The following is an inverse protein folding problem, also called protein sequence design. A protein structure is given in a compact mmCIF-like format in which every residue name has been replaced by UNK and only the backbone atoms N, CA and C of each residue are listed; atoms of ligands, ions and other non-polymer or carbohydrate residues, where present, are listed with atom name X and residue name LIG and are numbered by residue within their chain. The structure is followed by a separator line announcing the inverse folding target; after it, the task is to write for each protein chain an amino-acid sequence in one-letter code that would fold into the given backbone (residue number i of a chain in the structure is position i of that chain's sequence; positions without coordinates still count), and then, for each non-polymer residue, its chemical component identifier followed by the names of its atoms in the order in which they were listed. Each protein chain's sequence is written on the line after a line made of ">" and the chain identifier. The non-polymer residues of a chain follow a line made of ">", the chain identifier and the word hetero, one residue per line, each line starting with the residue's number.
data_IF_392580086965
#
_entry.id   IF_392580086965
#
_cell.length_a   1.000
_cell.length_b   1.000
_cell.length_c   1.000
_cell.angle_alpha   90.00
_cell.angle_beta   90.00
_cell.angle_gamma   90.00
#
_symmetry.space_group_name_H-M   'P 1'
#
loop_
_entity.id
_entity.type
_entity.pdbx_description
1 polymer ?
#
# COMPACT_ATOMS: atom_id res chain seq x y z
N UNK A 1 -12.08 -17.26 -65.48
CA UNK A 1 -13.28 -17.36 -64.27
C UNK A 1 -12.86 -18.41 -63.59
N UNK A 2 -12.29 -17.74 -62.37
CA UNK A 2 -11.98 -17.87 -61.39
C UNK A 2 -11.58 -17.04 -60.22
N UNK A 3 -12.30 -16.48 -59.10
CA UNK A 3 -11.70 -15.61 -58.33
C UNK A 3 -10.94 -16.33 -57.43
N UNK A 4 -9.89 -15.76 -57.24
CA UNK A 4 -8.67 -16.31 -55.98
C UNK A 4 -9.38 -15.44 -54.77
N UNK A 5 -10.21 -16.10 -53.71
CA UNK A 5 -10.46 -15.46 -52.42
C UNK A 5 -8.85 -15.43 -51.52
N UNK A 6 -8.74 -13.76 -51.07
CA UNK A 6 -7.61 -14.06 -50.43
C UNK A 6 -8.50 -13.62 -49.08
N UNK A 7 -8.11 -15.16 -48.24
CA UNK A 7 -8.39 -15.02 -46.88
C UNK A 7 -7.99 -13.97 -46.15
N UNK A 8 -8.07 -13.25 -46.01
CA UNK A 8 -7.56 -12.20 -44.30
C UNK A 8 -7.76 -12.77 -42.85
N UNK A 9 -6.59 -12.94 -42.36
CA UNK A 9 -6.73 -13.38 -41.11
C UNK A 9 -6.39 -12.47 -40.33
N UNK A 10 -7.59 -12.17 -39.47
CA UNK A 10 -7.44 -11.21 -38.58
C UNK A 10 -7.24 -11.70 -37.20
N UNK A 11 -5.92 -12.10 -37.23
CA UNK A 11 -5.34 -12.40 -35.79
C UNK A 11 -5.20 -11.19 -34.93
N UNK A 12 -6.50 -11.44 -34.15
CA UNK A 12 -6.47 -10.63 -33.01
C UNK A 12 -5.96 -11.14 -31.52
N UNK A 13 -4.40 -10.49 -31.43
CA UNK A 13 -3.60 -10.70 -30.82
C UNK A 13 -4.03 -10.12 -29.45
N UNK A 14 -4.85 -10.76 -28.55
CA UNK A 14 -5.60 -10.93 -27.44
C UNK A 14 -4.45 -10.82 -26.63
N UNK A 15 -3.90 -9.47 -26.14
CA UNK A 15 -2.41 -8.97 -25.26
C UNK A 15 -3.36 -9.99 -23.79
N UNK A 16 -2.96 -11.06 -23.91
CA UNK A 16 -2.89 -11.15 -22.13
C UNK A 16 -2.07 -10.47 -21.23
N UNK A 17 -2.21 -9.36 -20.49
CA UNK A 17 -1.52 -8.75 -19.63
C UNK A 17 -1.73 -9.77 -18.68
N UNK A 18 -0.02 -9.96 -18.26
CA UNK A 18 0.87 -11.34 -18.08
C UNK A 18 1.71 -10.45 -16.64
N UNK A 19 0.63 -10.46 -15.17
CA UNK A 19 0.41 -9.99 -14.12
C UNK A 19 1.92 -10.57 -13.58
N UNK A 20 3.42 -9.90 -13.55
CA UNK A 20 4.70 -10.16 -13.03
C UNK A 20 4.67 -9.75 -11.89
N UNK A 21 5.64 -10.08 -10.99
CA UNK A 21 6.13 -9.53 -10.52
C UNK A 21 7.00 -8.25 -11.00
N UNK A 22 6.57 -7.14 -11.53
CA UNK A 22 6.65 -6.32 -12.66
C UNK A 22 8.13 -5.33 -11.85
N UNK A 23 9.41 -5.26 -12.54
CA UNK A 23 9.95 -4.11 -12.67
C UNK A 23 9.85 -2.74 -13.24
N UNK A 24 8.28 -2.42 -13.31
CA UNK A 24 7.68 -1.22 -13.85
C UNK A 24 6.09 -1.85 -14.26
N UNK A 25 5.01 -1.01 -12.93
CA UNK A 25 3.67 -1.12 -12.93
C UNK A 25 3.16 -1.19 -14.36
N UNK A 26 1.90 -2.24 -14.05
CA UNK A 26 1.42 -1.71 -15.51
C UNK A 26 0.31 -0.57 -15.07
N UNK A 27 -0.26 -0.23 -16.22
CA UNK A 27 -1.15 0.99 -16.61
C UNK A 27 -2.83 0.76 -15.96
N UNK A 28 -2.98 -0.08 -15.29
CA UNK A 28 -3.91 -0.70 -14.38
C UNK A 28 -4.15 -0.43 -12.99
N UNK A 29 -2.48 -0.81 -12.43
CA UNK A 29 -2.11 -0.48 -11.11
C UNK A 29 -1.02 0.55 -11.35
N UNK A 30 -1.20 1.40 -11.88
CA UNK A 30 -1.04 2.87 -11.86
C UNK A 30 -2.15 3.86 -11.67
N UNK A 31 -3.44 3.33 -11.93
CA UNK A 31 -4.49 4.30 -11.36
C UNK A 31 -4.95 4.23 -10.03
N UNK A 32 -3.78 3.59 -9.26
CA UNK A 32 -3.75 4.12 -7.86
C UNK A 32 -2.60 4.64 -7.31
N UNK A 33 -2.00 5.56 -8.16
CA UNK A 33 -1.05 6.20 -7.69
C UNK A 33 -2.08 7.95 -8.43
N UNK A 34 -1.33 9.23 -7.79
CA UNK A 34 -1.33 10.28 -8.02
C UNK A 34 -0.64 10.07 -9.28
N UNK A 35 -1.38 10.98 -10.45
CA UNK A 35 -0.78 10.51 -11.68
C UNK A 35 0.04 9.97 -11.83
N UNK A 36 -0.51 8.27 -11.59
CA UNK A 36 0.17 6.82 -12.15
C UNK A 36 1.73 7.00 -11.84
N UNK A 37 2.42 7.88 -10.99
CA UNK A 37 3.66 7.61 -10.32
C UNK A 37 4.29 7.86 -9.39
N UNK A 38 4.66 6.38 -8.86
CA UNK A 38 5.09 5.97 -7.62
C UNK A 38 6.05 6.81 -6.92
N UNK A 39 5.84 6.56 -5.58
CA UNK A 39 6.86 7.06 -4.81
C UNK A 39 8.32 6.95 -5.18
N UNK A 40 9.22 7.75 -5.10
CA UNK A 40 10.55 7.83 -5.79
C UNK A 40 11.96 7.62 -4.45
N UNK A 41 12.92 7.07 -4.54
CA UNK A 41 13.64 7.28 -3.61
C UNK A 41 13.56 6.01 -2.70
N UNK A 42 13.26 4.88 -3.09
CA UNK A 42 12.46 3.91 -1.95
C UNK A 42 13.21 2.48 -2.74
N UNK A 43 13.79 3.23 -4.23
CA UNK A 43 14.45 1.87 -4.72
C UNK A 43 15.42 1.08 -4.28
N UNK A 44 15.28 -0.23 -3.97
CA UNK A 44 16.14 -1.24 -3.37
C UNK A 44 16.65 -2.43 -4.19
N UNK A 45 17.39 -2.98 -4.15
CA UNK A 45 17.52 -4.45 -5.19
C UNK A 45 16.65 -5.72 -4.54
N UNK A 46 15.98 -5.45 -3.27
CA UNK A 46 14.96 -6.47 -2.67
C UNK A 46 13.81 -5.95 -2.55
N UNK A 47 13.70 -4.66 -3.38
CA UNK A 47 12.21 -4.38 -2.97
C UNK A 47 11.51 -4.72 -4.50
N UNK A 48 9.96 -5.38 -4.37
CA UNK A 48 8.95 -5.31 -5.79
C UNK A 48 7.91 -4.66 -5.75
N UNK A 49 7.34 -4.45 -6.22
CA UNK A 49 6.05 -3.88 -6.84
C UNK A 49 5.09 -5.12 -7.15
N UNK A 50 4.28 -5.06 -5.98
CA UNK A 50 3.03 -5.56 -6.12
C UNK A 50 1.80 -5.30 -6.37
N UNK A 51 1.42 -5.64 -7.73
CA UNK A 51 -0.05 -5.00 -7.92
C UNK A 51 -0.97 -6.06 -7.76
N UNK A 52 -1.81 -5.62 -6.68
CA UNK A 52 -2.82 -6.39 -5.55
C UNK A 52 -4.30 -6.73 -6.11
N UNK A 53 -4.16 -8.18 -7.26
CA UNK A 53 -5.08 -8.12 -7.69
C UNK A 53 -6.54 -9.31 -6.29
N UNK A 54 -7.21 -9.15 -6.63
CA UNK A 54 -8.64 -9.89 -5.83
C UNK A 54 -9.84 -10.12 -7.10
N UNK A 55 -10.22 -10.93 -7.02
CA UNK A 55 -11.33 -10.90 -8.17
C UNK A 55 -11.37 -10.74 -9.26
N UNK A 56 -9.90 -11.13 -10.00
CA UNK A 56 -10.07 -10.43 -11.46
C UNK A 56 -9.65 -8.59 -11.60
N UNK A 57 -9.50 -8.41 -10.38
CA UNK A 57 -9.69 -6.77 -10.25
C UNK A 57 -8.24 -6.37 -9.91
N UNK A 58 -7.56 -5.53 -10.32
CA UNK A 58 -6.73 -4.58 -9.32
C UNK A 58 -7.28 -4.24 -8.44
N UNK A 59 -6.89 -3.69 -7.25
CA UNK A 59 -7.29 -3.20 -6.00
C UNK A 59 -6.45 -2.14 -5.09
N UNK A 60 -5.41 -2.45 -5.40
CA UNK A 60 -4.20 -0.88 -4.86
C UNK A 60 -2.60 -1.64 -5.48
N UNK A 61 -1.51 -0.94 -5.14
CA UNK A 61 -0.22 -1.24 -5.10
C UNK A 61 0.07 -1.36 -3.89
N UNK A 62 0.97 -2.63 -4.02
CA UNK A 62 2.36 -2.16 -2.81
C UNK A 62 3.62 -2.03 -2.95
N UNK A 63 4.44 -1.86 -2.43
CA UNK A 63 6.03 -1.90 -2.88
C UNK A 63 6.76 -2.46 -1.78
N UNK A 64 6.70 -4.57 -2.08
CA UNK A 64 7.27 -4.95 -0.50
C UNK A 64 8.64 -5.40 -1.09
N UNK A 65 9.42 -5.70 0.37
CA UNK A 65 10.99 -5.70 0.47
C UNK A 65 10.65 -7.43 0.61
N UNK A 66 11.55 -8.16 0.20
CA UNK A 66 11.30 -10.00 0.19
C UNK A 66 12.62 -10.35 0.54
N UNK A 67 13.22 -9.28 1.05
CA UNK A 67 14.20 -9.28 2.30
C UNK A 67 13.90 -9.22 3.64
N UNK A 68 12.88 -8.69 3.96
CA UNK A 68 12.59 -8.11 4.74
C UNK A 68 11.24 -8.68 5.38
N UNK A 69 10.77 -9.30 4.47
CA UNK A 69 9.16 -9.78 4.52
C UNK A 69 8.35 -9.15 4.78
N UNK A 70 8.45 -7.59 4.27
CA UNK A 70 7.20 -6.54 4.93
C UNK A 70 7.60 -5.70 3.88
N UNK A 71 5.93 -4.80 3.76
CA UNK A 71 5.31 -3.53 2.44
C UNK A 71 5.94 -2.37 3.17
N UNK A 72 6.56 -1.85 2.50
CA UNK A 72 7.51 -1.11 2.68
C UNK A 72 6.34 0.70 2.27
N UNK A 73 5.63 -0.10 1.35
CA UNK A 73 4.32 1.21 1.40
C UNK A 73 3.30 0.74 0.75
N UNK A 74 2.05 1.12 0.91
CA UNK A 74 0.98 0.58 -0.26
C UNK A 74 -0.11 1.89 -0.97
N UNK A 75 0.08 1.96 -1.86
CA UNK A 75 -0.30 2.72 -2.31
C UNK A 75 -2.23 2.50 -2.92
N UNK A 76 -3.23 3.18 -2.68
CA UNK A 76 -4.76 3.09 -3.05
C UNK A 76 -5.39 4.09 -3.39
N UNK A 77 -6.84 4.31 -3.96
CA UNK A 77 -7.38 5.08 -3.77
C UNK A 77 -8.72 4.95 -2.40
N UNK A 78 -9.31 6.15 -2.51
CA UNK A 78 -9.68 6.00 -0.77
C UNK A 78 -11.05 6.10 -1.58
N UNK A 79 -11.65 5.24 -0.88
CA UNK A 79 -13.45 4.66 -1.92
C UNK A 79 -14.77 5.65 -1.70
N UNK A 80 -14.69 6.23 -0.34
CA UNK A 80 -15.68 6.83 0.49
C UNK A 80 -16.52 5.64 0.88
N UNK A 81 -15.86 5.60 1.82
CA UNK A 81 -16.12 4.28 3.58
C UNK A 81 -17.32 4.87 3.94
N UNK A 82 -18.18 3.95 4.23
CA UNK A 82 -18.89 4.07 6.23
C UNK A 82 -18.22 3.69 7.11
N UNK A 83 -17.18 3.07 6.83
CA UNK A 83 -16.20 2.37 8.04
C UNK A 83 -16.55 1.49 8.27
N UNK A 84 -17.40 0.82 7.75
CA UNK A 84 -18.00 -1.04 8.24
C UNK A 84 -16.68 -1.90 7.63
N UNK A 85 -16.42 -2.37 8.87
CA UNK A 85 -15.15 -3.37 8.78
C UNK A 85 -15.54 -4.85 8.15
N UNK A 86 -14.87 -5.47 7.29
CA UNK A 86 -14.81 -7.02 6.74
C UNK A 86 -15.19 -7.96 8.23
N UNK A 87 -15.78 -8.82 8.21
CA UNK A 87 -15.86 -10.10 9.36
C UNK A 87 -16.14 -10.92 8.34
N UNK A 88 -14.76 -12.26 9.26
CA UNK A 88 -14.85 -13.41 8.63
C UNK A 88 -14.01 -13.88 7.19
N UNK A 89 -13.03 -12.40 6.89
CA UNK A 89 -12.34 -12.33 5.36
C UNK A 89 -10.93 -13.26 5.71
N UNK A 90 -10.24 -14.34 4.87
CA UNK A 90 -9.33 -15.10 5.41
C UNK A 90 -7.78 -14.40 4.84
N UNK A 91 -7.02 -14.43 5.83
CA UNK A 91 -5.66 -14.03 5.03
C UNK A 91 -5.08 -14.83 4.26
N UNK A 92 -4.76 -13.71 3.55
CA UNK A 92 -3.80 -14.51 2.22
C UNK A 92 -2.18 -13.97 1.94
N UNK A 93 -1.89 -14.70 1.02
CA UNK A 93 -0.40 -14.51 0.34
C UNK A 93 -0.49 -13.99 -0.85
N UNK A 94 0.77 -14.02 -1.69
CA UNK A 94 0.72 -14.11 -3.37
C UNK A 94 1.50 -14.90 -4.07
N UNK A 95 0.80 -15.63 -4.40
CA UNK A 95 1.46 -16.99 -5.17
C UNK A 95 2.92 -16.47 -6.20
N UNK A 96 3.05 -15.03 -7.12
CA UNK A 96 3.84 -14.72 -7.59
C UNK A 96 4.94 -14.39 -7.03
N UNK A 97 4.97 -14.28 -5.44
CA UNK A 97 6.12 -13.66 -4.69
C UNK A 97 7.15 -15.17 -4.74
N UNK A 98 6.31 -16.36 -4.82
CA UNK A 98 7.30 -17.53 -4.22
C UNK A 98 7.38 -18.68 -5.45
N UNK A 99 6.76 -18.43 -6.63
CA UNK A 99 6.80 -19.37 -7.66
C UNK A 99 6.78 -18.64 -8.83
N UNK A 100 7.77 -18.94 -9.87
CA UNK A 100 7.77 -17.87 -11.58
C UNK A 100 5.89 -18.41 -11.87
N UNK A 101 5.36 -19.15 -11.90
CA UNK A 101 4.36 -19.74 -12.35
C UNK A 101 2.93 -19.27 -11.50
N UNK A 102 3.35 -18.53 -9.96
CA UNK A 102 2.01 -18.07 -9.65
C UNK A 102 1.19 -17.10 -10.24
N UNK A 103 0.10 -17.07 -9.96
CA UNK A 103 -0.90 -16.24 -10.93
C UNK A 103 -0.55 -15.00 -9.35
N UNK A 104 -1.38 -13.61 -10.42
CA UNK A 104 -1.55 -12.79 -10.10
C UNK A 104 -2.75 -12.39 -8.54
N UNK A 105 -3.48 -12.93 -9.18
CA UNK A 105 -4.65 -13.52 -7.65
C UNK A 105 -3.86 -13.60 -6.19
N UNK A 106 -4.34 -12.62 -5.31
CA UNK A 106 -3.95 -13.60 -3.92
C UNK A 106 -4.76 -14.63 -3.70
N UNK A 107 -4.14 -15.29 -2.78
CA UNK A 107 -5.22 -16.58 -2.98
C UNK A 107 -4.92 -16.47 -0.95
N UNK A 108 -6.17 -16.96 -0.39
CA UNK A 108 -6.01 -17.96 0.88
C UNK A 108 -5.26 -18.55 1.47
N UNK A 109 -4.50 -18.24 2.67
CA UNK A 109 -3.19 -19.37 2.86
C UNK A 109 -4.31 -20.48 2.78
N UNK A 110 -3.43 -21.79 2.33
CA UNK A 110 -4.23 -23.37 2.37
C UNK A 110 -4.29 -23.85 3.27
N UNK A 111 -5.29 -24.43 4.26
CA UNK A 111 -5.64 -25.12 5.16
C UNK A 111 -4.38 -26.48 5.43
N UNK A 112 -3.29 -26.57 5.76
CA UNK A 112 -2.33 -27.75 6.07
C UNK A 112 -0.77 -27.76 5.29
N UNK A 113 0.02 -28.14 5.44
CA UNK A 113 1.35 -27.97 5.79
C UNK A 113 1.91 -28.19 4.36
N UNK A 114 2.30 -26.33 4.42
CA UNK A 114 2.87 -25.94 3.17
C UNK A 114 3.95 -26.37 2.91
N UNK A 115 4.70 -26.58 1.51
CA UNK A 115 5.94 -26.11 0.73
C UNK A 115 6.17 -25.17 1.27
N UNK A 116 7.43 -25.58 1.94
CA UNK A 116 8.71 -24.40 2.73
C UNK A 116 8.99 -23.20 1.71
N UNK A 117 8.79 -23.01 0.25
CA UNK A 117 9.43 -21.73 -0.96
C UNK A 117 8.32 -20.95 -0.68
N UNK A 118 7.41 -20.77 0.30
CA UNK A 118 6.50 -19.68 0.66
C UNK A 118 7.31 -19.07 1.45
N UNK A 119 7.97 -19.50 2.36
CA UNK A 119 8.44 -18.68 3.44
C UNK A 119 10.08 -17.68 3.62
N UNK A 120 10.34 -18.31 2.14
CA UNK A 120 11.53 -17.49 1.81
C UNK A 120 11.54 -16.08 0.88
N UNK A 121 10.46 -15.78 0.43
CA UNK A 121 9.64 -14.48 -0.44
C UNK A 121 8.59 -13.88 0.42
N UNK A 122 8.18 -14.21 1.18
CA UNK A 122 7.16 -13.51 2.34
C UNK A 122 6.86 -14.35 3.66
N UNK A 123 5.85 -13.41 4.28
CA UNK A 123 5.65 -13.40 4.91
C UNK A 123 4.50 -14.63 5.34
N UNK A 124 5.04 -15.29 6.48
CA UNK A 124 3.44 -16.37 6.70
C UNK A 124 2.52 -16.08 7.91
N UNK A 125 1.18 -16.72 8.20
CA UNK A 125 0.99 -16.73 9.26
C UNK A 125 1.54 -17.03 10.81
N UNK A 126 2.49 -17.89 10.63
CA UNK A 126 3.51 -18.58 11.95
C UNK A 126 4.30 -17.56 11.95
N UNK A 127 4.99 -16.34 11.27
CA UNK A 127 5.99 -15.33 11.85
C UNK A 127 5.13 -14.48 12.85
N UNK A 128 3.49 -14.22 12.88
CA UNK A 128 3.25 -13.39 13.28
C UNK A 128 2.51 -14.33 14.66
N UNK A 129 2.88 -15.72 14.82
CA UNK A 129 1.88 -16.32 15.96
C UNK A 129 2.88 -16.24 17.02
N UNK A 130 4.20 -16.36 16.72
CA UNK A 130 4.98 -15.65 17.95
C UNK A 130 5.55 -14.54 18.21
N UNK A 131 4.68 -13.21 17.73
CA UNK A 131 5.09 -12.12 18.03
C UNK A 131 4.46 -11.28 18.86
N UNK A 132 4.39 -12.17 20.06
CA UNK A 132 3.88 -11.87 21.50
C UNK A 132 3.27 -10.33 21.42
N UNK A 133 3.96 -9.10 21.67
CA UNK A 133 4.64 -7.87 21.66
C UNK A 133 3.63 -7.12 20.02
N UNK A 134 3.46 -7.84 19.06
CA UNK A 134 2.44 -6.88 18.06
C UNK A 134 1.65 -7.78 17.01
N UNK A 135 0.67 -6.59 17.04
CA UNK A 135 -0.78 -7.26 16.08
C UNK A 135 -0.22 -7.23 14.86
N UNK A 136 -1.04 -7.52 13.49
CA UNK A 136 -1.11 -7.21 12.40
C UNK A 136 -1.93 -5.59 12.25
N UNK A 137 -1.28 -4.90 11.53
CA UNK A 137 -1.59 -3.67 11.38
C UNK A 137 -1.67 -4.03 9.61
N UNK A 138 -2.62 -3.03 8.74
CA UNK A 138 -2.70 -2.77 7.30
C UNK A 138 -2.52 -1.61 7.20
N UNK A 139 -1.78 -1.34 5.61
CA UNK A 139 -1.03 -0.01 5.87
C UNK A 139 -2.16 0.19 4.49
N UNK A 140 -3.18 -0.16 3.84
CA UNK A 140 -4.49 -0.08 3.16
C UNK A 140 -5.25 -0.90 4.26
N UNK A 141 -5.97 0.09 5.04
CA UNK A 141 -6.94 -0.21 5.97
C UNK A 141 -8.24 -0.76 5.23
N UNK A 142 -9.08 -1.51 5.56
CA UNK A 142 -10.31 -2.10 5.29
C UNK A 142 -11.53 -1.05 5.19
N UNK A 143 -11.31 -0.03 6.70
CA UNK A 143 -11.90 0.86 6.57
C UNK A 143 -11.55 1.92 5.40
N UNK A 144 -10.57 1.92 4.38
CA UNK A 144 -10.78 3.07 3.54
C UNK A 144 -11.53 2.78 2.29
N UNK A 145 -11.44 1.65 2.12
CA UNK A 145 -12.53 0.79 1.11
C UNK A 145 -13.62 0.77 1.40
N UNK A 146 -15.06 0.80 0.32
CA UNK A 146 -15.79 0.65 -0.04
C UNK A 146 -16.69 -0.73 -0.17
N UNK A 147 -16.26 -1.19 -1.58
CA UNK A 147 -16.96 -2.20 -1.96
C UNK A 147 -16.37 -3.85 -1.21
N UNK A 148 -17.51 -5.05 -1.11
CA UNK A 148 -16.96 -5.78 0.11
C UNK A 148 -15.32 -6.41 -0.63
N UNK A 149 -15.34 -6.76 -1.88
CA UNK A 149 -14.05 -7.43 -2.19
C UNK A 149 -12.94 -6.00 -2.48
N UNK A 150 -13.27 -5.00 -2.26
CA UNK A 150 -12.09 -4.02 -2.28
C UNK A 150 -11.36 -3.98 -0.79
N UNK A 151 -12.50 -4.40 0.49
CA UNK A 151 -12.27 -4.75 1.78
C UNK A 151 -11.70 -5.69 1.58
N UNK A 152 -11.90 -6.79 1.31
CA UNK A 152 -11.46 -8.34 1.16
C UNK A 152 -10.06 -8.38 1.02
N UNK A 153 -9.76 -7.47 -0.19
CA UNK A 153 -8.20 -7.40 -0.77
C UNK A 153 -7.68 -6.78 0.08
N UNK A 154 -7.73 -6.21 1.45
CA UNK A 154 -6.24 -5.62 2.33
C UNK A 154 -5.87 -6.46 3.23
N UNK A 155 -7.00 -7.90 3.31
CA UNK A 155 -6.17 -8.96 3.94
C UNK A 155 -4.84 -10.01 3.37
N UNK A 156 -4.38 -9.74 2.71
CA UNK A 156 -3.42 -9.84 2.28
C UNK A 156 -1.87 -9.88 3.07
N UNK A 157 -0.91 -10.61 3.60
CA UNK A 157 0.09 -10.51 4.68
C UNK A 157 1.13 -9.47 3.66
N UNK A 158 1.18 -9.58 2.74
CA UNK A 158 2.11 -8.38 1.84
C UNK A 158 1.41 -6.84 2.14
N UNK A 159 0.02 -6.63 2.84
CA UNK A 159 -0.25 -5.26 3.35
C UNK A 159 -0.06 -4.98 4.35
N UNK A 160 0.55 -6.06 5.43
CA UNK A 160 0.72 -6.01 6.73
C UNK A 160 1.78 -5.74 7.36
N UNK A 161 1.99 -5.34 8.44
CA UNK A 161 3.25 -4.89 9.01
C UNK A 161 2.92 -5.15 10.75
N UNK A 162 3.70 -5.66 11.63
CA UNK A 162 3.85 -5.95 13.19
C UNK A 162 3.75 -4.61 13.53
N UNK A 163 2.49 -4.28 14.39
CA UNK A 163 2.62 -2.77 14.87
C UNK A 163 2.13 -3.18 16.55
N UNK A 164 2.81 -2.36 17.58
CA UNK A 164 2.56 -2.47 18.82
C UNK A 164 0.89 -2.17 19.12
N UNK A 165 0.14 -2.92 19.91
CA UNK A 165 -0.96 -3.24 19.99
C UNK A 165 -1.71 -1.78 20.69
N UNK A 166 -1.33 -1.09 21.61
CA UNK A 166 -1.33 -0.03 21.94
C UNK A 166 -1.25 1.02 21.07
N UNK A 167 -0.49 1.17 20.34
CA UNK A 167 -0.15 1.97 19.48
C UNK A 167 -1.35 2.12 18.34
N UNK A 168 -1.38 0.67 17.92
CA UNK A 168 -2.61 1.07 16.74
C UNK A 168 -4.23 1.16 17.31
N UNK A 169 -4.63 0.31 18.20
CA UNK A 169 -5.94 0.90 18.88
C UNK A 169 -6.12 1.87 19.41
N UNK A 170 -4.99 2.83 20.43
CA UNK A 170 -5.71 4.23 20.58
C UNK A 170 -4.96 5.04 19.91
N UNK A 171 -4.16 5.22 18.95
CA UNK A 171 -3.51 6.50 18.01
C UNK A 171 -3.49 5.72 16.20
N UNK A 172 -3.09 4.84 15.92
CA UNK A 172 -3.28 4.46 14.57
C UNK A 172 -4.46 4.51 14.20
N UNK A 173 -5.38 3.57 14.51
CA UNK A 173 -6.93 2.99 14.05
C UNK A 173 -7.57 4.63 13.85
N UNK A 174 -7.45 5.16 14.80
CA UNK A 174 -8.36 6.50 15.49
C UNK A 174 -7.81 7.56 14.72
N UNK A 175 -6.83 7.89 14.09
CA UNK A 175 -6.27 8.81 12.69
C UNK A 175 -6.90 8.15 11.36
N UNK A 176 -6.58 6.85 11.32
CA UNK A 176 -7.77 6.45 9.77
C UNK A 176 -8.67 6.88 9.93
N UNK A 177 -9.05 6.68 10.91
CA UNK A 177 -10.81 7.35 10.78
C UNK A 177 -10.62 8.46 10.77
N UNK A 178 -10.37 9.53 11.48
CA UNK A 178 -9.92 10.81 11.16
C UNK A 178 -9.73 11.14 9.53
N UNK A 179 -9.09 10.22 9.14
CA UNK A 179 -8.51 10.70 7.76
C UNK A 179 -9.70 10.47 6.83
N UNK A 180 -10.09 9.17 7.30
CA UNK A 180 -11.49 8.96 6.78
C UNK A 180 -13.00 9.77 6.53
N UNK A 181 -13.10 10.46 7.72
CA UNK A 181 -14.07 11.51 7.70
C UNK A 181 -13.62 12.11 6.52
N UNK A 182 -12.32 12.78 6.98
CA UNK A 182 -12.09 14.36 6.22
C UNK A 182 -12.21 13.72 5.11
N UNK A 183 -11.58 13.13 4.35
CA UNK A 183 -11.98 12.39 2.86
C UNK A 183 -13.23 12.27 2.55
N UNK A 184 -14.09 11.85 3.11
CA UNK A 184 -15.58 11.99 2.85
C UNK A 184 -16.16 12.82 2.87
N UNK A 185 -16.06 13.78 3.47
CA UNK A 185 -17.01 14.88 3.91
C UNK A 185 -16.12 16.26 2.97
N UNK A 186 -14.84 16.29 2.58
CA UNK A 186 -14.16 17.34 1.69
C UNK A 186 -13.54 17.20 0.76
N UNK A 187 -13.08 15.55 0.28
CA UNK A 187 -12.34 15.51 -0.73
C UNK A 187 -13.69 14.98 -2.07
N UNK A 188 -13.57 15.89 -3.33
CA UNK A 188 -14.87 15.67 -4.11
C UNK A 188 -14.08 14.93 -5.15
N UNK A 189 -12.74 15.00 -5.45
CA UNK A 189 -12.41 13.78 -6.84
C UNK A 189 -11.82 12.72 -5.80
N UNK A 190 -10.94 12.34 -6.98
CA UNK A 190 -9.99 11.24 -6.32
C UNK A 190 -9.00 10.92 -5.34
N UNK A 191 -8.90 10.53 -4.04
CA UNK A 191 -7.77 10.81 -2.78
C UNK A 191 -7.21 9.61 -3.15
N UNK A 192 -6.20 9.74 -3.29
CA UNK A 192 -4.88 9.18 -3.40
C UNK A 192 -4.36 8.86 -1.83
N UNK A 193 -4.07 7.25 -1.40
CA UNK A 193 -3.46 7.54 -0.50
C UNK A 193 -2.24 6.63 -0.33
N UNK A 194 -0.86 7.10 0.25
CA UNK A 194 0.13 6.63 0.11
C UNK A 194 0.76 5.93 1.87
N UNK A 195 0.51 5.33 2.69
CA UNK A 195 0.86 4.79 3.71
C UNK A 195 1.91 3.58 3.74
N UNK A 196 2.93 4.27 4.58
CA UNK A 196 4.07 3.51 4.70
C UNK A 196 4.90 3.05 6.31
N UNK A 197 6.13 3.06 5.76
CA UNK A 197 6.68 2.39 6.83
C UNK A 197 8.19 3.24 7.21
N UNK A 198 9.15 3.19 8.24
CA UNK A 198 10.20 2.82 7.99
C UNK A 198 10.82 2.27 9.08
N UNK A 199 12.24 1.33 9.35
CA UNK A 199 12.59 0.11 9.79
C UNK A 199 13.91 0.89 10.29
N UNK A 200 14.29 0.52 11.66
CA UNK A 200 15.54 0.47 12.76
C UNK A 200 16.23 -0.42 12.46
N UNK A 201 16.54 -1.94 11.83
CA UNK A 201 16.55 -2.81 12.02
C UNK A 201 16.17 -3.77 12.70
N UNK A 202 14.98 -3.54 13.72
CA UNK A 202 14.41 -4.96 14.36
C UNK A 202 13.73 -5.82 13.85
N UNK A 203 13.64 -7.35 13.93
CA UNK A 203 13.55 -8.09 13.35
C UNK A 203 12.19 -8.78 14.29
N UNK A 204 11.52 -9.44 13.97
CA UNK A 204 10.76 -10.49 14.63
C UNK A 204 11.57 -12.50 14.12
N UNK A 205 11.54 -12.92 15.34
CA UNK A 205 12.46 -14.46 15.03
C UNK A 205 11.68 -15.22 14.99
N UNK A 206 12.14 -15.98 13.80
CA UNK A 206 11.05 -17.35 14.08
C UNK A 206 12.28 -18.69 13.54
N UNK A 207 12.37 -19.50 15.35
CA UNK A 207 13.35 -21.01 14.86
C UNK A 207 14.80 -20.05 14.59
N UNK A 208 14.75 -19.18 15.57
CA UNK A 208 16.41 -18.42 15.71
C UNK A 208 16.38 -17.85 13.81
N UNK A 209 16.02 -17.39 12.78
CA UNK A 209 16.00 -16.87 11.89
C UNK A 209 15.26 -15.50 12.11
N UNK A 210 15.77 -14.53 10.93
CA UNK A 210 15.14 -12.86 11.29
C UNK A 210 14.18 -13.79 10.29
N UNK A 211 13.24 -12.85 10.07
CA UNK A 211 11.44 -13.20 9.14
C UNK A 211 10.82 -12.02 9.15
N UNK A 212 10.54 -11.02 9.86
CA UNK A 212 10.15 -9.92 9.80
C UNK A 212 10.59 -8.94 10.29
N UNK A 213 10.83 -8.07 9.58
CA UNK A 213 11.01 -6.21 9.93
C UNK A 213 10.29 -5.45 10.94
N UNK A 214 10.39 -5.14 11.88
CA UNK A 214 9.44 -4.32 12.77
C UNK A 214 9.69 -2.98 12.35
N UNK A 215 8.61 -2.05 11.83
CA UNK A 215 8.78 -0.95 11.34
C UNK A 215 9.38 0.21 13.00
N UNK A 216 9.85 0.93 12.76
CA UNK A 216 10.33 1.77 13.87
C UNK A 216 8.79 3.42 13.64
N UNK A 217 8.57 3.72 12.55
CA UNK A 217 7.47 4.29 12.38
C UNK A 217 6.54 4.17 11.40
N UNK A 218 5.22 4.67 11.41
CA UNK A 218 4.39 3.96 10.25
C UNK A 218 3.92 6.20 9.70
N UNK A 219 3.64 5.95 8.55
CA UNK A 219 3.01 7.08 8.21
C UNK A 219 2.41 6.89 6.89
N UNK A 220 1.60 7.99 7.02
CA UNK A 220 0.40 7.99 5.74
C UNK A 220 0.63 9.33 4.88
N UNK A 221 0.19 9.39 3.74
CA UNK A 221 0.06 10.89 3.11
C UNK A 221 -1.19 10.71 2.52
N UNK A 222 -2.05 11.78 2.04
CA UNK A 222 -2.42 11.70 1.02
C UNK A 222 -2.80 13.15 0.19
N UNK A 223 -3.30 12.97 -1.34
CA UNK A 223 -3.23 13.21 -2.17
C UNK A 223 -5.02 13.50 -2.71
N UNK A 224 -5.63 14.62 -2.24
CA UNK A 224 -6.85 15.02 -3.32
C UNK A 224 -6.98 16.72 -3.67
N UNK A 225 -6.76 16.38 -5.22
CA UNK A 225 -6.59 17.84 -5.71
C UNK A 225 -7.57 18.65 -6.21
N UNK A 226 -9.05 17.82 -6.06
CA UNK A 226 -10.34 18.89 -6.03
C UNK A 226 -11.38 18.08 -4.83
N UNK A 227 -10.90 18.95 -4.24
CA UNK A 227 -11.38 19.62 -2.54
C UNK A 227 -12.88 20.40 -2.20
N UNK A 228 -13.60 20.40 -1.16
CA UNK A 228 -14.18 21.67 -1.16
C UNK A 228 -13.53 22.92 -0.48
N UNK A 229 -13.40 23.70 -1.53
CA UNK A 229 -12.72 25.42 -0.99
C UNK A 229 -13.71 26.06 0.05
N UNK A 230 -15.33 25.71 0.55
CA UNK A 230 -15.78 26.20 1.77
C UNK A 230 -15.38 25.06 2.77
N UNK A 231 -14.82 23.94 2.95
CA UNK A 231 -14.30 23.84 4.05
C UNK A 231 -13.90 24.68 5.20
N UNK A 232 -14.04 23.98 6.40
CA UNK A 232 -14.03 25.21 7.57
C UNK A 232 -12.59 25.03 7.82
N UNK A 233 -11.64 26.08 8.38
CA UNK A 233 -10.05 26.65 8.09
C UNK A 233 -9.48 25.39 8.95
N UNK A 234 -10.06 24.54 10.11
CA UNK A 234 -9.40 23.97 10.66
C UNK A 234 -8.82 22.61 9.60
N UNK A 235 -9.65 22.59 8.77
CA UNK A 235 -9.90 21.15 7.66
C UNK A 235 -9.15 21.65 6.28
N UNK A 236 -9.91 22.83 5.58
CA UNK A 236 -8.96 23.49 4.67
C UNK A 236 -7.36 23.71 4.65
N UNK A 237 -6.78 23.69 5.01
CA UNK A 237 -5.45 23.93 5.58
C UNK A 237 -4.68 22.33 5.28
N UNK A 238 -5.42 21.46 5.31
CA UNK A 238 -4.82 20.35 5.05
C UNK A 238 -5.68 19.55 3.70
N UNK A 239 -5.96 20.38 2.98
CA UNK A 239 -6.08 19.99 1.45
C UNK A 239 -4.95 21.10 0.21
N UNK A 240 -4.44 20.72 -0.48
CA UNK A 240 -5.10 19.72 -1.72
C UNK A 240 -4.90 18.06 -0.69
N UNK A 241 -3.35 18.41 -0.04
CA UNK A 241 -2.38 17.15 0.45
C UNK A 241 -2.30 17.54 1.71
N UNK A 242 -1.71 16.44 2.71
CA UNK A 242 -1.46 16.56 4.27
C UNK A 242 -0.93 14.97 4.49
N UNK A 243 -0.21 15.14 5.69
CA UNK A 243 0.40 13.69 6.43
C UNK A 243 0.23 13.48 8.02
N UNK A 244 0.62 12.09 7.89
CA UNK A 244 0.91 12.29 9.70
C UNK A 244 1.93 11.05 9.50
N UNK A 245 2.71 10.82 10.83
CA UNK A 245 3.10 9.63 11.15
C UNK A 245 3.25 9.59 12.69
N UNK A 246 3.53 8.29 13.40
CA UNK A 246 3.78 7.81 14.55
C UNK A 246 4.69 6.49 14.83
N UNK A 247 5.65 6.90 15.98
CA UNK A 247 6.49 5.97 16.74
C UNK A 247 5.37 4.57 16.95
N UNK A 248 6.05 3.36 16.49
CA UNK A 248 5.77 2.26 16.56
C UNK A 248 6.10 1.54 18.11
N UNK A 249 5.28 2.13 19.26
CA UNK A 249 6.21 2.02 20.12
C UNK A 249 4.92 2.33 21.52
N UNK A 250 5.17 1.94 22.62
CA UNK A 250 4.50 1.68 23.50
C UNK A 250 4.41 3.19 24.21
N UNK A 251 3.30 3.73 25.12
CA UNK A 251 3.57 4.75 26.65
C UNK A 251 3.61 5.94 26.01
N UNK A 252 4.32 6.31 24.92
CA UNK A 252 5.97 7.54 24.70
C UNK A 252 4.88 8.18 23.29
N UNK A 253 3.99 7.06 22.12
CA UNK A 253 3.71 7.45 20.86
C UNK A 253 2.79 8.70 21.01
N UNK A 254 2.82 9.50 20.24
CA UNK A 254 1.61 10.10 19.51
C UNK A 254 1.90 10.33 18.13
N UNK A 255 0.57 10.88 17.25
CA UNK A 255 0.37 11.08 16.13
C UNK A 255 0.65 12.55 16.12
N UNK A 256 1.61 12.37 15.06
CA UNK A 256 2.08 13.46 14.75
C UNK A 256 1.43 14.18 13.10
N UNK A 257 0.69 14.92 12.85
CA UNK A 257 -0.23 15.50 11.75
C UNK A 257 1.22 16.95 11.30
N UNK A 258 1.01 16.92 9.88
CA UNK A 258 1.90 17.67 9.29
C UNK A 258 1.97 17.81 7.39
N UNK A 259 2.24 18.46 6.85
CA UNK A 259 2.30 18.63 5.82
C UNK A 259 3.33 17.72 5.25
N UNK A 260 2.68 17.49 3.68
CA UNK A 260 3.83 16.47 2.75
C UNK A 260 5.23 16.58 3.14
N UNK A 261 5.39 18.15 2.67
CA UNK A 261 6.64 18.62 2.76
C UNK A 261 7.30 18.39 4.20
N UNK A 262 7.02 18.46 5.18
CA UNK A 262 7.47 17.99 6.25
C UNK A 262 7.60 16.82 6.48
N UNK A 263 7.06 16.08 6.26
CA UNK A 263 7.05 14.57 6.17
C UNK A 263 7.78 14.10 5.31
N UNK A 264 8.10 14.35 4.38
CA UNK A 264 9.45 14.59 3.45
C UNK A 264 10.97 14.51 3.85
N UNK A 265 10.53 15.91 4.85
CA UNK A 265 12.30 16.02 5.34
C UNK A 265 12.13 15.38 6.43
N UNK A 266 11.01 15.04 7.28
CA UNK A 266 11.72 13.81 8.45
C UNK A 266 11.41 12.75 7.99
N UNK A 267 11.15 11.88 6.98
CA UNK A 267 11.70 10.50 6.38
C UNK A 267 13.27 10.53 5.57
N UNK A 268 13.37 11.60 5.06
CA UNK A 268 15.24 11.92 5.01
C UNK A 268 15.84 12.04 5.64
N UNK A 269 15.30 12.38 7.11
CA UNK A 269 16.46 12.65 7.93
C UNK A 269 16.57 11.01 9.05
N UNK A 270 15.34 10.38 9.15
CA UNK A 270 15.67 8.80 9.60
C UNK A 270 16.55 8.12 8.29
N UNK A 271 17.51 8.65 7.24
CA UNK A 271 18.03 7.75 6.24
C UNK A 271 17.08 6.77 5.90
N UNK A 272 16.07 6.49 6.23
CA UNK A 272 15.61 5.09 5.04
C UNK A 272 15.25 5.33 4.10
N UNK A 273 14.95 6.61 4.08
CA UNK A 273 14.71 7.08 1.96
C UNK A 273 16.00 7.83 1.34
N UNK A 274 15.41 7.44 0.39
CA UNK A 274 16.77 8.68 -0.48
C UNK A 274 16.94 9.83 -0.57
N UNK A 275 17.64 10.64 -0.84
CA UNK A 275 18.06 12.37 -0.94
C UNK A 275 16.54 12.66 -2.06
N UNK A 276 16.26 11.76 -2.57
CA UNK A 276 15.59 12.29 -3.95
C UNK A 276 14.18 12.10 -3.91
N UNK A 277 13.64 11.51 -2.54
CA UNK A 277 12.23 10.67 -1.78
C UNK A 277 11.41 11.74 -2.28
N UNK A 278 10.19 11.13 -2.85
CA UNK A 278 9.25 12.10 -2.99
C UNK A 278 8.02 10.93 -3.17
N UNK A 279 6.65 11.52 -2.74
CA UNK A 279 5.52 11.11 -1.89
C UNK A 279 4.68 11.13 -3.35
N UNK A 280 4.11 12.18 -3.71
CA UNK A 280 3.73 12.74 -4.85
C UNK A 280 3.96 13.67 -6.08
N UNK A 281 3.84 13.65 -7.28
CA UNK A 281 4.03 13.99 -8.15
C UNK A 281 3.61 15.49 -7.58
N UNK A 282 4.61 16.40 -7.80
CA UNK A 282 5.00 18.24 -7.08
C UNK A 282 3.98 18.59 -6.00
N UNK A 283 3.98 17.78 -4.72
CA UNK A 283 3.96 17.75 -3.39
C UNK A 283 1.87 17.74 -3.34
N UNK A 284 1.40 16.70 -4.38
CA UNK A 284 -0.08 17.46 -4.84
C UNK A 284 -0.42 18.59 -5.43
N UNK A 285 -0.05 19.65 -5.83
CA UNK A 285 -0.18 20.73 -6.42
C UNK A 285 -0.43 20.66 -8.05
N UNK A 286 -1.58 21.21 -8.72
CA UNK A 286 -1.34 21.25 -9.76
C UNK A 286 -1.05 22.15 -10.67
N UNK A 287 -0.28 23.13 -9.74
CA UNK A 287 -0.05 24.14 -10.70
C UNK A 287 1.97 24.15 -10.75
N UNK A 288 2.33 23.03 -10.08
CA UNK A 288 3.68 22.74 -9.47
C UNK A 288 4.44 22.16 -11.21
N UNK A 289 2.91 21.30 -12.10
CA UNK A 289 3.59 20.75 -12.78
C UNK A 289 3.59 21.25 -14.38
N UNK A 290 3.12 22.58 -14.12
CA UNK A 290 3.03 23.54 -15.45
C UNK A 290 4.75 23.97 -15.71
N UNK A 291 5.64 23.85 -14.89
CA UNK A 291 6.82 24.76 -15.38
C UNK A 291 7.80 23.65 -15.44
N UNK A 292 7.85 23.49 -16.66
CA UNK A 292 9.27 23.11 -17.45
C UNK A 292 8.82 23.02 -18.72
N UNK A 293 9.65 24.39 -18.36
CA UNK A 293 10.16 25.20 -20.14
C UNK A 293 11.76 24.11 -20.50
#
# INVERSE_FOLDING_TARGET
>A
NTPRYVLIVFVFLSTAVRGRVEKELSPECRAFLYMGTPPTGLEHHSVKYICQFYNKKPRYVTLYSTEDHIPIYSAYTFKRSDGEKCIDVPWMYEPQLSTSLGTDEMQPFPRGYMHMNFEDAQAVLDDYTNAIYHERGTLNPDEHQNEPDDKASTYTLTNVVPVVPDFNDRIWNKQEHVVRKRLNNYCRGTAYVVTGITTSGTMIRRENMNRIAVPAYLWSAYCCADYDHNTPFAERYKFPSFAHYGLNQEDTSQMVELSVQKLKEFLKNTKFVNPDFQIFVGDCNPQSSGKTD
#
